data_IF_109482120121
#
_entry.id   IF_109482120121
#
_cell.length_a   1.000
_cell.length_b   1.000
_cell.length_c   1.000
_cell.angle_alpha   90.00
_cell.angle_beta   90.00
_cell.angle_gamma   90.00
#
_symmetry.space_group_name_H-M   'P 1'
#
loop_
_entity.id
_entity.type
_entity.pdbx_description
1 polymer ?
#
# COMPACT_ATOMS: atom_id res chain seq x y z
N UNK A 1 -7.70 5.64 14.73
CA UNK A 1 -5.91 4.72 14.70
C UNK A 1 -6.53 2.98 14.33
N UNK A 2 -7.19 2.24 15.28
CA UNK A 2 -7.61 1.22 15.18
C UNK A 2 -8.97 0.78 13.98
N UNK A 3 -9.21 1.87 14.35
CA UNK A 3 -10.99 1.23 13.22
C UNK A 3 -10.74 1.56 11.65
N UNK A 4 -9.67 3.09 12.09
CA UNK A 4 -9.39 3.77 10.20
C UNK A 4 -8.39 2.32 9.65
N UNK A 5 -7.37 1.90 10.05
CA UNK A 5 -6.43 0.75 9.21
C UNK A 5 -7.40 -0.46 9.20
N UNK A 6 -8.42 -0.51 9.40
CA UNK A 6 -9.53 -2.08 9.10
C UNK A 6 -10.23 -2.03 7.97
N UNK A 7 -10.58 -0.15 8.33
CA UNK A 7 -11.19 0.39 7.00
C UNK A 7 -10.93 0.47 5.73
N UNK A 8 -9.32 0.16 6.08
CA UNK A 8 -8.34 0.76 4.92
C UNK A 8 -8.08 -1.02 4.24
N UNK A 9 -7.98 -1.83 4.82
CA UNK A 9 -7.26 -3.16 4.95
C UNK A 9 -8.78 -3.88 4.16
N UNK A 10 -9.88 -3.37 4.46
CA UNK A 10 -11.17 -4.22 4.00
C UNK A 10 -11.70 -3.50 2.75
N UNK A 11 -11.10 -2.20 2.73
CA UNK A 11 -11.24 -1.68 0.82
C UNK A 11 -10.44 -2.01 0.25
N UNK A 12 -8.97 -2.40 0.38
CA UNK A 12 -8.06 -2.90 -0.31
C UNK A 12 -8.24 -4.61 -0.82
N UNK A 13 -8.97 -5.20 0.62
CA UNK A 13 -9.15 -6.15 0.03
C UNK A 13 -10.06 -6.80 -0.90
N UNK A 14 -11.28 -5.81 -0.88
CA UNK A 14 -12.40 -5.28 -2.05
C UNK A 14 -11.77 -5.22 -3.41
N UNK A 15 -10.84 -3.97 -3.56
CA UNK A 15 -10.02 -4.13 -4.82
C UNK A 15 -9.22 -5.25 -5.16
N UNK A 16 -8.74 -6.01 -4.60
CA UNK A 16 -7.85 -6.77 -5.01
C UNK A 16 -9.10 -7.65 -5.39
N UNK A 17 -9.76 -8.57 -4.81
CA UNK A 17 -11.07 -9.52 -4.89
C UNK A 17 -11.54 -9.03 -6.31
N UNK A 18 -11.73 -7.46 -6.48
CA UNK A 18 -12.57 -7.49 -7.57
C UNK A 18 -11.91 -7.19 -8.92
N UNK A 19 -10.56 -7.07 -8.75
CA UNK A 19 -9.47 -6.75 -9.92
C UNK A 19 -8.97 -8.35 -10.33
N UNK A 20 -8.78 -8.92 -9.29
CA UNK A 20 -7.92 -10.73 -9.44
C UNK A 20 -9.06 -11.85 -9.56
N UNK A 21 -9.97 -11.07 -9.51
CA UNK A 21 -11.59 -12.08 -8.95
C UNK A 21 -11.13 -13.55 -8.19
N UNK A 22 -10.52 -13.31 -7.32
CA UNK A 22 -10.27 -14.41 -5.86
C UNK A 22 -10.88 -14.34 -5.07
N UNK A 23 -10.77 -15.10 -4.52
CA UNK A 23 -11.61 -15.54 -2.58
C UNK A 23 -11.09 -14.64 -1.98
N UNK A 24 -12.44 -14.17 -0.88
CA UNK A 24 -12.92 -13.37 -0.18
C UNK A 24 -11.05 -13.20 1.00
N UNK A 25 -11.13 -14.52 1.42
CA UNK A 25 -9.70 -15.07 1.79
C UNK A 25 -8.71 -14.70 1.48
N UNK A 26 -8.31 -15.12 0.16
CA UNK A 26 -7.07 -15.04 -0.55
C UNK A 26 -6.65 -13.64 -0.28
N UNK A 27 -7.84 -12.56 -1.33
CA UNK A 27 -7.98 -11.54 -1.20
C UNK A 27 -7.30 -10.54 0.08
N UNK A 28 -7.84 -10.78 1.65
CA UNK A 28 -7.82 -10.18 2.20
C UNK A 28 -6.42 -10.71 3.09
N UNK A 29 -5.54 -11.84 2.85
CA UNK A 29 -4.23 -12.58 3.32
C UNK A 29 -3.56 -11.64 2.01
N UNK A 30 -3.62 -10.59 1.24
CA UNK A 30 -2.89 -10.33 0.10
C UNK A 30 -3.05 -9.27 0.49
N UNK A 31 -4.43 -8.23 0.98
CA UNK A 31 -4.46 -7.21 1.09
C UNK A 31 -3.84 -6.61 2.99
N UNK A 32 -3.43 -7.95 3.99
CA UNK A 32 -3.25 -8.09 5.13
C UNK A 32 -1.48 -7.75 4.75
N UNK A 33 -1.12 -8.63 4.03
CA UNK A 33 0.35 -8.72 3.54
C UNK A 33 1.02 -6.94 2.61
N UNK A 34 0.45 -6.85 2.00
CA UNK A 34 0.88 -5.60 1.68
C UNK A 34 0.82 -4.45 2.78
N UNK A 35 -0.79 -3.88 3.51
CA UNK A 35 -0.48 -3.16 4.79
C UNK A 35 0.86 -3.47 5.21
N UNK A 36 0.99 -4.79 5.80
CA UNK A 36 2.12 -4.88 6.90
C UNK A 36 3.94 -4.62 6.16
N UNK A 37 3.65 -4.65 4.81
CA UNK A 37 4.96 -4.54 3.85
C UNK A 37 5.44 -2.86 3.42
N UNK A 38 4.30 -2.32 3.81
CA UNK A 38 3.74 -1.27 3.00
C UNK A 38 5.14 -0.11 3.46
N UNK A 39 5.70 0.04 4.98
CA UNK A 39 6.94 0.60 4.80
C UNK A 39 8.06 0.31 3.30
N UNK A 40 8.32 -0.86 3.78
CA UNK A 40 9.26 -1.56 3.11
C UNK A 40 9.31 -1.38 1.47
N UNK A 41 8.07 -2.30 0.99
CA UNK A 41 8.12 -1.87 -0.34
C UNK A 41 7.73 -0.65 -0.61
N UNK A 42 7.17 0.76 -0.34
CA UNK A 42 7.03 1.86 -0.73
C UNK A 42 8.82 2.11 -1.32
N UNK A 43 9.39 2.53 0.41
CA UNK A 43 10.80 2.60 0.15
C UNK A 43 11.76 2.34 -0.86
N UNK A 44 11.50 0.78 -0.86
CA UNK A 44 12.11 0.07 -2.25
C UNK A 44 11.70 0.56 -3.54
N UNK A 45 10.41 0.68 -3.88
CA UNK A 45 9.87 1.60 -5.21
C UNK A 45 10.51 3.16 -5.53
N UNK A 46 10.32 3.53 -4.21
CA UNK A 46 11.23 4.89 -4.46
C UNK A 46 12.30 4.58 -4.25
N UNK A 47 13.35 4.06 -3.66
CA UNK A 47 14.77 4.03 -4.06
C UNK A 47 15.07 3.04 -5.45
N UNK A 48 14.38 2.45 -6.15
CA UNK A 48 14.54 2.09 -7.36
C UNK A 48 14.35 2.93 -8.25
N UNK A 49 12.74 3.81 -8.42
CA UNK A 49 12.10 4.44 -9.32
C UNK A 49 12.81 6.06 -9.07
N UNK A 50 13.28 6.85 -8.00
CA UNK A 50 13.64 8.05 -7.95
C UNK A 50 15.14 8.20 -8.27
N UNK A 51 15.86 7.92 -9.07
CA UNK A 51 16.72 8.20 -9.69
C UNK A 51 17.46 10.22 -9.40
N UNK A 52 18.25 10.21 -9.11
CA UNK A 52 18.96 11.74 -8.96
C UNK A 52 18.32 12.86 -10.09
N UNK A 53 18.23 12.70 -11.39
CA UNK A 53 18.13 13.77 -12.48
C UNK A 53 16.46 13.65 -12.29
N UNK A 54 16.11 13.00 -12.14
CA UNK A 54 14.34 13.30 -11.78
C UNK A 54 13.97 14.28 -10.56
N UNK A 55 13.23 15.59 -11.77
CA UNK A 55 12.83 16.79 -11.10
C UNK A 55 11.73 16.48 -10.04
N UNK A 56 10.94 15.70 -10.06
CA UNK A 56 9.78 15.18 -9.70
C UNK A 56 10.19 14.17 -8.28
N UNK A 57 10.90 14.71 -7.25
CA UNK A 57 11.28 13.61 -5.62
C UNK A 57 10.11 13.64 -5.29
N UNK A 58 9.40 12.73 -5.22
CA UNK A 58 8.14 12.54 -4.30
C UNK A 58 8.91 12.54 -2.93
N UNK A 59 9.10 12.75 -1.43
CA UNK A 59 9.01 12.23 -0.30
C UNK A 59 8.47 10.70 -0.07
N UNK A 60 9.35 9.96 0.79
CA UNK A 60 8.96 8.61 1.26
C UNK A 60 7.44 8.96 2.12
N UNK A 61 7.55 9.69 2.64
CA UNK A 61 6.68 10.27 3.75
C UNK A 61 4.80 10.42 2.82
N UNK A 62 5.34 11.02 2.08
CA UNK A 62 4.17 11.29 1.24
C UNK A 62 3.57 10.35 0.26
N UNK A 63 4.11 9.01 0.16
CA UNK A 63 3.84 7.71 -0.89
C UNK A 63 2.82 6.66 0.64
N UNK A 64 3.70 7.00 1.41
CA UNK A 64 2.53 6.17 2.86
C UNK A 64 1.03 6.06 2.54
N UNK A 65 0.66 4.71 2.93
CA UNK A 65 -1.01 4.44 2.63
C UNK A 65 -1.30 4.97 3.99
N UNK A 66 -0.82 5.36 5.01
CA UNK A 66 -0.91 5.97 6.42
C UNK A 66 -0.30 7.29 6.83
N UNK A 67 0.26 8.04 5.70
CA UNK A 67 0.65 9.47 6.14
C UNK A 67 -0.02 10.71 6.31
N UNK A 68 -1.74 10.77 5.71
CA UNK A 68 -2.33 11.54 5.39
C UNK A 68 -3.34 11.38 6.50
N UNK A 69 -3.34 11.29 7.81
CA UNK A 69 -4.06 11.37 9.16
C UNK A 69 -3.75 12.45 9.85
#
# INVERSE_FOLDING_TARGET
MQSENLSCLMRLSWEIQRKKKCSRAKSLRAAWAITLNEDITIYYLVKRHSHSFYPNKIQLSDLTLFSNQ
#
